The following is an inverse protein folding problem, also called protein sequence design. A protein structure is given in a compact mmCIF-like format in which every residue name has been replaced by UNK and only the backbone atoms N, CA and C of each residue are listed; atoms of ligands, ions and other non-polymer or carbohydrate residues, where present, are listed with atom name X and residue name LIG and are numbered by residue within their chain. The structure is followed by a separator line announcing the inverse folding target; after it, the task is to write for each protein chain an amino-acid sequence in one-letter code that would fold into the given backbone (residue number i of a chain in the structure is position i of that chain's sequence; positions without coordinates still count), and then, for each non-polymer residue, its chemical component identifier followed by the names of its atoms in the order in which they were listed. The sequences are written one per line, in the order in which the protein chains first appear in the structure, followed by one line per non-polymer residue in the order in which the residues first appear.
data_IF_242655017078
#
_entry.id   IF_242655017078
#
_cell.length_a   1.000
_cell.length_b   1.000
_cell.length_c   1.000
_cell.angle_alpha   90.00
_cell.angle_beta   90.00
_cell.angle_gamma   90.00
#
_symmetry.space_group_name_H-M   'P 1'
#
loop_
_entity.id
_entity.type
_entity.pdbx_description
1 polymer ?
#
# COMPACT_ATOMS: atom_id res chain seq x y z
N UNK A 1 31.25 5.74 -12.66
CA UNK A 1 30.18 4.64 -13.53
C UNK A 1 28.99 5.70 -13.95
N UNK A 2 28.21 5.41 -14.91
CA UNK A 2 27.14 6.35 -15.55
C UNK A 2 26.33 6.19 -14.33
N UNK A 3 25.36 7.48 -14.69
CA UNK A 3 24.15 7.47 -13.78
C UNK A 3 22.81 7.08 -14.78
N UNK A 4 22.20 6.35 -13.62
CA UNK A 4 21.28 5.61 -13.73
C UNK A 4 19.84 6.73 -13.23
N UNK A 5 19.04 6.30 -14.27
CA UNK A 5 17.32 7.49 -14.05
C UNK A 5 16.48 6.33 -14.73
N UNK A 6 15.58 6.63 -13.34
CA UNK A 6 14.69 5.49 -13.70
C UNK A 6 13.08 5.97 -13.74
N UNK A 7 12.43 6.09 -14.46
CA UNK A 7 11.07 6.83 -14.66
C UNK A 7 10.05 5.60 -14.17
N UNK A 8 9.71 5.81 -12.67
CA UNK A 8 8.53 5.02 -12.42
C UNK A 8 7.03 5.91 -12.54
N UNK A 9 6.23 4.56 -13.02
CA UNK A 9 4.41 5.12 -13.49
C UNK A 9 3.99 4.07 -12.64
N UNK A 10 2.77 4.58 -11.90
CA UNK A 10 2.08 3.94 -10.66
C UNK A 10 0.37 4.56 -11.71
N UNK A 11 -0.51 3.25 -12.28
CA UNK A 11 -2.22 3.67 -12.56
C UNK A 11 -2.44 2.19 -12.14
N UNK A 12 -2.71 1.96 -10.50
CA UNK A 12 -3.01 0.57 -10.78
C UNK A 12 -4.47 0.80 -9.67
N UNK A 13 -5.20 1.82 -9.52
CA UNK A 13 -6.22 1.83 -8.70
C UNK A 13 -7.09 3.56 -9.37
N UNK A 14 -6.65 4.47 -8.85
CA UNK A 14 -7.41 5.38 -8.47
C UNK A 14 -6.19 6.63 -9.22
N UNK A 15 -4.81 6.63 -8.18
CA UNK A 15 -4.11 7.97 -8.23
C UNK A 15 -3.00 7.57 -9.28
N UNK A 16 -2.69 8.47 -10.47
CA UNK A 16 -1.67 8.75 -11.51
C UNK A 16 -0.61 8.87 -10.77
N UNK A 17 0.94 8.45 -11.00
CA UNK A 17 1.59 9.25 -10.42
C UNK A 17 3.17 8.81 -11.16
N UNK A 18 4.16 9.60 -11.13
CA UNK A 18 5.11 9.21 -11.70
C UNK A 18 6.51 10.00 -11.18
N UNK A 19 7.59 9.66 -10.92
CA UNK A 19 8.88 9.77 -10.35
C UNK A 19 10.05 9.00 -10.93
N UNK A 20 10.60 10.31 -10.40
CA UNK A 20 12.69 9.73 -11.28
C UNK A 20 13.60 9.66 -9.76
N UNK A 21 14.10 8.55 -10.55
CA UNK A 21 15.10 8.33 -9.18
C UNK A 21 16.18 8.46 -9.79
N UNK A 22 17.16 8.96 -9.42
CA UNK A 22 18.90 8.89 -9.89
C UNK A 22 19.57 7.83 -8.79
N UNK A 23 20.01 6.64 -9.44
CA UNK A 23 21.08 5.99 -8.83
C UNK A 23 19.97 5.14 -7.44
N UNK A 24 18.98 5.00 -7.56
CA UNK A 24 18.10 4.95 -6.14
C UNK A 24 17.66 5.94 -5.09
N UNK A 25 17.98 7.13 -5.59
CA UNK A 25 17.68 8.25 -4.50
C UNK A 25 16.66 9.22 -5.75
N UNK A 26 15.60 9.50 -4.91
CA UNK A 26 14.86 10.13 -5.37
C UNK A 26 14.85 11.53 -5.53
N UNK A 27 14.43 12.05 -7.06
CA UNK A 27 14.68 13.33 -7.34
C UNK A 27 13.06 13.66 -7.48
N UNK A 28 12.23 13.57 -7.55
CA UNK A 28 11.12 13.55 -8.30
C UNK A 28 9.82 12.46 -8.03
N UNK A 29 8.80 13.07 -7.25
CA UNK A 29 7.50 11.95 -7.00
C UNK A 29 6.31 12.82 -7.38
N UNK A 30 5.72 12.60 -8.25
CA UNK A 30 4.53 13.53 -8.67
C UNK A 30 2.69 12.67 -8.79
N UNK A 31 1.68 12.88 -8.01
CA UNK A 31 0.87 12.27 -7.79
C UNK A 31 -0.54 12.83 -8.06
N UNK A 32 -1.52 12.75 -9.36
CA UNK A 32 -2.86 13.36 -9.34
C UNK A 32 -3.63 12.68 -8.69
N UNK A 33 -4.51 12.83 -7.74
CA UNK A 33 -5.57 11.80 -6.99
C UNK A 33 -6.74 12.30 -7.88
N UNK A 34 -7.45 11.00 -7.67
CA UNK A 34 -8.90 11.54 -8.08
C UNK A 34 -10.04 11.89 -6.78
N UNK A 35 -10.80 12.96 -6.89
CA UNK A 35 -11.52 12.66 -5.34
C UNK A 35 -12.97 13.04 -5.53
N UNK A 36 -12.90 12.39 -7.20
CA UNK A 36 -14.35 11.81 -7.55
C UNK A 36 -15.02 10.91 -6.76
N UNK A 37 -13.91 10.05 -6.70
CA UNK A 37 -14.81 8.60 -6.08
C UNK A 37 -15.16 9.03 -4.72
N UNK A 38 -14.90 9.64 -4.00
CA UNK A 38 -15.35 10.14 -2.35
C UNK A 38 -17.16 10.36 -2.91
N UNK A 39 -17.84 10.88 -3.59
CA UNK A 39 -18.79 10.76 -4.01
C UNK A 39 -19.58 9.86 -4.33
N UNK A 40 -19.15 8.59 -4.66
CA UNK A 40 -19.73 6.98 -5.21
C UNK A 40 -19.27 6.19 -3.87
N UNK A 41 -18.68 7.25 -2.95
CA UNK A 41 -18.23 6.23 -1.65
C UNK A 41 -17.54 4.48 -2.21
N UNK A 42 -16.48 4.64 -2.98
CA UNK A 42 -15.53 3.88 -3.61
C UNK A 42 -15.28 4.11 -4.88
N UNK A 43 -14.00 3.69 -5.27
CA UNK A 43 -13.47 3.90 -6.92
C UNK A 43 -14.16 3.10 -7.72
N UNK A 44 -14.65 3.77 -8.90
CA UNK A 44 -15.71 3.92 -10.15
C UNK A 44 -14.32 3.58 -11.25
N UNK A 45 -14.22 2.09 -11.21
CA UNK A 45 -13.02 1.55 -12.25
C UNK A 45 -13.11 2.62 -13.67
N UNK A 46 -13.83 2.34 -14.39
CA UNK A 46 -14.39 3.38 -15.58
C UNK A 46 -14.11 4.91 -15.81
N UNK A 47 -14.24 5.89 -14.36
CA UNK A 47 -14.04 6.92 -14.19
C UNK A 47 -12.10 7.02 -13.91
N UNK A 48 -11.57 6.08 -13.12
CA UNK A 48 -10.83 6.11 -12.84
C UNK A 48 -9.83 5.61 -13.74
N UNK A 49 -9.77 5.06 -15.02
CA UNK A 49 -9.11 4.82 -16.26
C UNK A 49 -9.35 6.18 -17.20
N UNK A 50 -10.65 6.80 -17.36
CA UNK A 50 -10.38 7.73 -18.24
C UNK A 50 -9.96 8.96 -17.49
N UNK A 51 -9.43 9.42 -16.30
CA UNK A 51 -8.73 10.02 -15.24
C UNK A 51 -7.15 9.44 -15.56
N UNK A 52 -6.76 8.76 -15.55
CA UNK A 52 -5.10 8.14 -15.99
C UNK A 52 -5.45 8.50 -17.35
N UNK A 53 -6.01 8.58 -18.83
CA UNK A 53 -5.48 8.76 -20.06
C UNK A 53 -5.40 10.43 -20.07
N UNK A 54 -6.24 11.17 -18.43
CA UNK A 54 -6.03 12.85 -19.43
C UNK A 54 -4.46 13.12 -18.14
N UNK A 55 -3.84 11.88 -17.12
CA UNK A 55 -3.21 12.63 -15.94
C UNK A 55 -2.05 12.28 -16.78
N UNK A 56 -1.32 10.88 -17.15
CA UNK A 56 -0.55 10.17 -17.04
C UNK A 56 0.24 10.71 -18.17
N UNK A 57 0.53 11.71 -19.16
CA UNK A 57 0.71 12.67 -19.66
C UNK A 57 1.76 13.94 -19.17
N UNK A 58 0.87 14.69 -18.27
CA UNK A 58 1.26 15.91 -17.55
C UNK A 58 1.94 15.14 -16.33
N UNK A 59 1.31 14.66 -15.51
CA UNK A 59 2.13 13.86 -14.45
C UNK A 59 3.38 13.31 -14.46
N UNK A 60 4.16 12.86 -15.76
CA UNK A 60 5.19 12.51 -16.45
C UNK A 60 6.17 13.62 -16.41
N UNK A 61 5.22 14.25 -17.75
CA UNK A 61 5.97 15.56 -17.81
C UNK A 61 6.47 16.25 -16.65
N UNK A 62 5.50 16.49 -15.86
CA UNK A 62 6.24 17.24 -14.57
C UNK A 62 6.88 16.68 -14.01
N UNK A 63 6.91 15.24 -13.59
CA UNK A 63 8.07 14.33 -12.79
C UNK A 63 9.41 14.84 -13.36
N UNK A 64 9.40 14.29 -14.67
CA UNK A 64 10.88 14.47 -15.09
C UNK A 64 11.54 16.24 -15.16
N UNK A 65 10.27 17.10 -15.27
CA UNK A 65 10.60 18.45 -15.08
C UNK A 65 11.01 18.69 -13.67
N UNK A 66 10.81 18.46 -12.58
CA UNK A 66 11.19 18.28 -11.49
C UNK A 66 12.50 18.03 -10.96
N UNK A 67 12.39 16.89 -11.52
CA UNK A 67 13.75 15.94 -11.49
C UNK A 67 15.05 16.64 -12.09
N UNK A 68 14.96 18.08 -13.05
CA UNK A 68 15.93 18.78 -13.47
C UNK A 68 16.66 18.02 -14.62
N UNK A 69 15.91 17.24 -15.31
CA UNK A 69 16.32 16.00 -16.25
C UNK A 69 16.26 16.57 -17.63
N UNK A 70 16.57 15.98 -18.95
CA UNK A 70 15.50 15.88 -20.19
C UNK A 70 15.33 14.36 -20.14
N UNK A 71 14.08 13.98 -21.20
CA UNK A 71 13.96 12.82 -21.01
C UNK A 71 15.11 11.56 -21.79
N UNK A 72 15.38 12.47 -22.66
CA UNK A 72 17.03 11.31 -22.94
C UNK A 72 17.78 10.99 -22.11
N UNK A 73 18.20 11.48 -21.06
CA UNK A 73 18.71 10.94 -19.68
C UNK A 73 18.28 9.53 -19.40
N UNK A 74 17.14 9.42 -19.47
CA UNK A 74 16.23 7.96 -18.78
C UNK A 74 17.32 7.00 -19.26
N UNK A 75 17.14 5.89 -18.37
CA UNK A 75 17.93 4.71 -18.46
C UNK A 75 16.87 3.53 -18.68
N UNK A 76 15.85 3.76 -18.56
CA UNK A 76 14.77 2.64 -18.11
C UNK A 76 13.48 3.21 -17.42
N UNK A 77 12.06 2.78 -18.40
CA UNK A 77 10.99 2.88 -17.92
C UNK A 77 10.55 1.98 -16.87
N UNK A 78 10.19 1.74 -15.56
CA UNK A 78 9.42 1.12 -14.74
C UNK A 78 8.20 1.76 -14.53
N UNK A 79 6.96 0.85 -14.61
CA UNK A 79 6.03 0.75 -14.69
C UNK A 79 5.02 -0.49 -14.01
N UNK A 80 3.95 -0.20 -13.47
CA UNK A 80 3.10 -1.51 -12.49
C UNK A 80 2.22 -2.08 -13.56
N UNK A 81 2.84 -3.19 -13.38
CA UNK A 81 2.05 -4.49 -14.31
C UNK A 81 0.71 -5.07 -13.77
N UNK A 82 0.83 -4.89 -12.22
CA UNK A 82 -0.49 -5.26 -11.44
C UNK A 82 0.51 -5.41 -10.67
N UNK A 83 -0.90 -6.14 -9.19
CA UNK A 83 -2.42 -6.37 -8.76
C UNK A 83 -2.56 -4.61 -9.52
N UNK A 84 -4.20 -4.60 -9.84
CA UNK A 84 -4.99 -3.88 -9.54
C UNK A 84 -6.07 -3.62 -11.17
N UNK A 85 -6.85 -2.54 -10.97
CA UNK A 85 -7.76 -2.24 -11.87
C UNK A 85 -7.46 -2.36 -13.36
N UNK A 86 -7.91 -3.34 -13.90
CA UNK A 86 -7.47 -3.53 -15.60
C UNK A 86 -7.33 -2.35 -16.25
N UNK A 87 -8.43 -1.37 -16.25
CA UNK A 87 -8.47 -0.43 -16.98
C UNK A 87 -7.65 0.84 -16.60
N UNK A 88 -7.17 0.81 -15.57
CA UNK A 88 -6.61 2.20 -15.24
C UNK A 88 -5.12 1.69 -15.56
N UNK A 89 -4.45 0.03 -15.19
CA UNK A 89 -3.32 -0.46 -15.39
C UNK A 89 -3.12 -0.37 -17.00
N UNK A 90 -3.80 -0.51 -17.82
CA UNK A 90 -3.91 -0.55 -19.51
C UNK A 90 -3.01 0.72 -19.52
N UNK A 91 -3.72 1.89 -19.29
CA UNK A 91 -3.44 3.25 -19.65
C UNK A 91 -2.08 3.37 -18.98
N UNK A 92 -1.37 3.16 -18.09
CA UNK A 92 -0.18 3.16 -17.47
C UNK A 92 1.12 2.13 -18.24
N UNK A 93 0.81 0.90 -18.30
CA UNK A 93 1.18 -0.11 -19.10
C UNK A 93 1.68 0.22 -20.95
N UNK A 94 0.25 0.96 -21.28
CA UNK A 94 0.36 1.53 -22.99
C UNK A 94 1.69 2.95 -22.71
N UNK A 95 0.73 3.31 -21.99
CA UNK A 95 1.33 4.59 -22.04
C UNK A 95 3.49 4.23 -21.90
N UNK A 96 3.35 3.72 -20.98
CA UNK A 96 4.95 3.32 -20.56
C UNK A 96 5.81 2.54 -21.72
N UNK A 97 4.92 1.49 -22.79
CA UNK A 97 5.60 0.93 -23.40
C UNK A 97 5.73 1.74 -24.69
N UNK A 98 4.96 2.98 -24.75
CA UNK A 98 4.88 3.54 -26.29
C UNK A 98 5.93 4.96 -26.22
N UNK A 99 6.34 5.03 -24.70
CA UNK A 99 7.07 6.27 -24.02
C UNK A 99 8.73 5.72 -24.44
N UNK A 100 8.78 4.53 -23.52
CA UNK A 100 9.82 3.78 -24.04
C UNK A 100 10.51 3.41 -25.04
N UNK A 101 9.43 3.01 -25.95
CA UNK A 101 10.14 2.69 -27.30
C UNK A 101 10.43 4.16 -28.40
N UNK A 102 9.77 5.33 -27.55
CA UNK A 102 10.27 6.16 -28.29
C UNK A 102 11.79 6.59 -27.71
N UNK A 103 12.24 6.36 -27.03
CA UNK A 103 13.37 6.96 -26.61
C UNK A 103 14.38 5.30 -26.77
N UNK A 104 14.46 4.49 -27.15
CA UNK A 104 15.10 3.18 -27.11
C UNK A 104 15.56 2.80 -25.90
N UNK A 105 14.97 2.88 -24.59
CA UNK A 105 15.37 2.51 -23.72
C UNK A 105 14.50 1.26 -23.22
N UNK A 106 15.41 0.17 -21.91
CA UNK A 106 14.13 -0.57 -21.70
C UNK A 106 13.07 -0.45 -21.01
N UNK A 107 12.45 -2.08 -20.80
CA UNK A 107 10.99 -1.68 -20.26
C UNK A 107 11.19 -2.54 -18.75
N UNK A 108 10.81 -2.03 -17.69
CA UNK A 108 10.85 -3.19 -16.04
C UNK A 108 9.54 -3.20 -15.62
N UNK A 109 8.98 -4.18 -15.53
CA UNK A 109 7.84 -4.46 -14.98
C UNK A 109 7.73 -4.50 -13.78
N UNK A 110 6.93 -4.29 -13.15
CA UNK A 110 6.98 -3.78 -11.81
C UNK A 110 5.49 -4.44 -10.99
N UNK A 111 5.75 -5.46 -9.62
CA UNK A 111 4.50 -6.04 -9.08
C UNK A 111 3.98 -4.45 -7.83
N UNK A 112 2.87 -4.14 -7.82
CA UNK A 112 2.50 -3.12 -7.07
C UNK A 112 3.07 -3.01 -5.55
N UNK A 113 2.38 -5.09 -5.46
CA UNK A 113 2.95 -5.12 -3.94
C UNK A 113 4.25 -5.26 -3.60
N UNK A 114 5.02 -5.49 -4.29
CA UNK A 114 6.66 -5.75 -4.57
C UNK A 114 6.77 -4.00 -4.26
N UNK A 115 5.86 -2.84 -4.89
CA UNK A 115 6.70 -1.29 -4.56
C UNK A 115 5.76 -1.70 -3.27
N UNK A 116 5.30 -1.63 -2.88
CA UNK A 116 5.19 -0.94 -1.44
C UNK A 116 6.06 -1.82 -0.17
N UNK A 117 6.19 -2.89 -0.11
CA UNK A 117 7.03 -3.33 0.58
C UNK A 117 8.73 -2.68 0.11
N UNK A 118 9.38 -2.82 -0.86
CA UNK A 118 10.41 -2.03 -1.26
C UNK A 118 10.24 -0.40 -0.74
N UNK A 119 9.02 0.18 -0.62
CA UNK A 119 9.27 2.09 -0.29
C UNK A 119 10.39 2.05 0.77
N UNK A 120 10.03 0.87 1.41
CA UNK A 120 11.45 1.40 2.53
C UNK A 120 13.17 1.49 2.16
N UNK A 121 13.24 1.36 0.83
CA UNK A 121 14.97 1.28 0.16
C UNK A 121 14.56 2.35 -0.57
N UNK A 122 13.44 3.34 -0.59
CA UNK A 122 13.84 4.73 -1.36
C UNK A 122 14.36 6.03 -0.72
N UNK A 123 15.64 5.94 -1.13
CA UNK A 123 16.38 7.16 -0.48
C UNK A 123 16.46 8.57 -0.70
N UNK A 124 15.96 9.79 0.01
CA UNK A 124 15.70 11.13 -0.24
C UNK A 124 16.95 11.69 -0.21
N UNK A 125 17.97 10.84 0.18
CA UNK A 125 19.65 11.70 0.30
C UNK A 125 20.62 9.97 -0.33
N UNK A 126 21.99 10.67 -0.52
CA UNK A 126 22.86 9.14 -0.45
C UNK A 126 23.04 9.08 1.08
N UNK A 127 23.13 9.64 1.99
CA UNK A 127 23.39 9.36 3.38
C UNK A 127 21.97 8.74 3.86
N UNK A 128 20.71 8.66 2.83
CA UNK A 128 20.13 7.87 3.94
C UNK A 128 20.05 6.42 4.12
N UNK A 129 20.30 5.76 5.05
CA UNK A 129 20.45 4.21 5.67
C UNK A 129 19.71 3.77 6.33
N UNK A 130 18.55 4.17 6.57
CA UNK A 130 17.52 4.10 7.22
C UNK A 130 16.26 3.24 6.60
N UNK A 131 17.03 1.83 6.66
CA UNK A 131 16.95 0.91 5.48
C UNK A 131 17.11 -0.71 6.11
N UNK A 132 15.58 -1.67 6.26
CA UNK A 132 15.78 -2.77 6.61
C UNK A 132 17.14 -3.59 6.08
N UNK A 133 17.63 -4.06 7.21
CA UNK A 133 18.70 -5.48 6.32
C UNK A 133 17.77 -6.65 5.79
N UNK A 134 18.35 -7.13 5.08
CA UNK A 134 17.53 -8.64 4.37
C UNK A 134 18.33 -9.72 5.19
N UNK A 135 17.84 -10.60 5.63
CA UNK A 135 16.06 -10.72 5.80
C UNK A 135 15.70 -9.95 6.29
N UNK A 136 14.29 -9.52 6.23
CA UNK A 136 13.24 -8.89 7.26
C UNK A 136 11.72 -9.09 6.54
N UNK A 137 10.67 -9.33 8.32
CA UNK A 137 9.35 -9.68 7.64
C UNK A 137 8.98 -7.94 7.43
N UNK A 138 7.99 -8.27 6.26
CA UNK A 138 6.97 -6.83 5.99
C UNK A 138 5.41 -7.46 6.32
N UNK A 139 4.54 -6.75 7.40
CA UNK A 139 3.01 -6.57 7.36
C UNK A 139 2.60 -5.41 6.33
N UNK A 140 2.30 -5.86 5.16
CA UNK A 140 1.39 -5.64 3.83
C UNK A 140 0.37 -5.31 4.18
N UNK A 141 -0.07 -4.15 4.59
CA UNK A 141 -1.72 -3.81 4.40
C UNK A 141 -2.18 -2.89 3.92
N UNK A 142 -3.10 -3.10 2.53
CA UNK A 142 -3.73 -2.03 2.14
C UNK A 142 -4.93 -1.75 2.43
N UNK A 143 -5.86 -1.15 1.29
CA UNK A 143 -7.47 -1.41 0.49
C UNK A 143 -8.08 -3.11 0.32
N UNK A 144 -6.74 -3.44 -0.80
CA UNK A 144 -7.06 -4.89 -1.46
C UNK A 144 -6.33 -6.42 -0.88
N UNK A 145 -5.00 -5.74 -0.13
CA UNK A 145 -4.39 -6.65 0.36
C UNK A 145 -3.96 -6.57 1.94
N UNK A 146 -3.80 -8.14 2.67
CA UNK A 146 -2.95 -7.70 3.86
C UNK A 146 -2.15 -8.99 3.59
N UNK A 147 -1.12 -8.98 4.17
CA UNK A 147 -0.26 -9.81 4.02
C UNK A 147 0.99 -9.96 4.98
N UNK A 148 1.35 -11.28 5.24
CA UNK A 148 2.70 -11.01 6.06
C UNK A 148 3.94 -11.42 5.29
N UNK A 149 4.76 -10.70 4.69
CA UNK A 149 5.96 -10.93 3.60
C UNK A 149 7.16 -11.51 4.43
N UNK A 150 7.82 -12.44 4.08
CA UNK A 150 9.21 -12.37 4.49
C UNK A 150 10.39 -11.92 3.02
N UNK A 151 11.06 -11.07 3.19
CA UNK A 151 11.65 -10.46 2.20
C UNK A 151 13.22 -11.01 2.19
N UNK A 152 13.50 -11.75 1.59
CA UNK A 152 15.18 -12.47 1.89
C UNK A 152 15.87 -11.53 0.10
N UNK A 153 15.20 -10.98 -0.24
CA UNK A 153 16.21 -10.08 -1.34
C UNK A 153 15.17 -8.81 -1.75
N UNK A 154 15.60 -8.00 -2.92
CA UNK A 154 15.09 -7.36 -3.28
C UNK A 154 13.82 -7.61 -4.38
N UNK A 155 14.35 -9.06 -4.99
CA UNK A 155 13.61 -9.70 -5.94
C UNK A 155 13.02 -10.80 -5.49
N UNK A 156 13.59 -11.19 -4.04
CA UNK A 156 12.76 -12.43 -3.69
C UNK A 156 11.88 -12.00 -1.97
N UNK A 157 10.83 -12.69 -2.40
CA UNK A 157 9.89 -12.13 -1.30
C UNK A 157 9.07 -13.44 -1.69
N UNK A 158 8.62 -14.10 0.02
CA UNK A 158 7.78 -15.16 0.42
C UNK A 158 6.82 -14.59 1.47
N UNK A 159 5.47 -14.77 0.53
CA UNK A 159 4.45 -14.69 1.52
C UNK A 159 4.16 -15.85 2.69
N UNK A 160 4.18 -15.62 3.80
CA UNK A 160 4.46 -16.61 5.08
C UNK A 160 2.81 -16.61 5.36
N UNK A 161 2.00 -15.96 4.95
CA UNK A 161 0.33 -15.58 5.78
C UNK A 161 -0.36 -14.40 4.95
N UNK A 162 -1.53 -14.68 4.88
CA UNK A 162 -2.21 -13.38 4.03
C UNK A 162 -3.98 -13.82 5.06
N UNK A 163 -4.49 -12.64 4.60
CA UNK A 163 -5.97 -12.86 4.63
C UNK A 163 -6.69 -13.84 4.02
N UNK A 164 -7.49 -14.55 4.36
CA UNK A 164 -8.18 -15.62 3.23
C UNK A 164 -9.84 -15.18 2.64
N UNK A 165 -9.85 -13.53 3.34
CA UNK A 165 -11.30 -12.86 2.71
C UNK A 165 -10.72 -11.33 2.45
N UNK A 166 -11.66 -10.25 3.20
CA UNK A 166 -11.28 -8.58 3.22
C UNK A 166 -9.80 -8.95 3.42
N UNK A 167 -9.88 -7.72 2.73
CA UNK A 167 -8.22 -7.63 3.66
C UNK A 167 -8.56 -6.12 4.31
N UNK A 168 -7.78 -5.71 5.51
CA UNK A 168 -7.77 -4.77 6.73
C UNK A 168 -8.63 -3.36 5.97
N UNK A 169 -7.78 -3.03 4.82
CA UNK A 169 -8.36 -1.49 4.71
C UNK A 169 -9.81 -1.77 4.20
N UNK A 170 -9.95 -2.72 3.22
CA UNK A 170 -11.21 -2.90 3.19
C UNK A 170 -12.62 -3.01 4.07
N UNK A 171 -12.04 -4.08 5.26
CA UNK A 171 -12.93 -4.28 6.25
C UNK A 171 -13.05 -2.68 7.11
N UNK A 172 -12.33 -2.29 7.43
CA UNK A 172 -12.79 -0.48 7.50
C UNK A 172 -13.46 -0.01 6.98
N UNK A 173 -13.29 0.24 5.83
CA UNK A 173 -13.86 1.36 4.95
C UNK A 173 -15.72 0.40 4.82
N UNK A 174 -15.69 -0.58 4.54
CA UNK A 174 -17.00 -1.42 4.64
C UNK A 174 -17.76 -0.77 6.22
N UNK A 175 -17.08 -1.14 7.35
CA UNK A 175 -17.26 -0.89 9.08
C UNK A 175 -17.43 0.88 8.77
N UNK A 176 -16.88 1.62 8.27
CA UNK A 176 -16.99 3.34 8.10
C UNK A 176 -18.51 3.37 7.01
N UNK A 177 -18.47 2.55 6.33
CA UNK A 177 -19.25 2.89 5.52
C UNK A 177 -21.16 2.43 6.64
N UNK A 178 -21.00 1.35 7.06
CA UNK A 178 -21.84 1.18 7.84
C UNK A 178 -22.22 1.80 9.21
N UNK A 179 -21.33 2.85 9.78
CA UNK A 179 -21.45 3.88 9.98
C UNK A 179 -22.41 5.12 9.71
N UNK A 180 -21.95 5.28 8.31
CA UNK A 180 -22.63 6.58 7.76
C UNK A 180 -21.61 8.00 7.61
N UNK A 181 -20.32 6.97 8.12
CA UNK A 181 -19.32 8.32 8.28
C UNK A 181 -18.66 8.42 6.62
N UNK A 182 -18.73 7.57 5.56
CA UNK A 182 -18.23 8.04 4.36
C UNK A 182 -16.96 7.39 3.51
N UNK A 183 -16.40 7.76 2.59
CA UNK A 183 -14.94 6.89 2.13
C UNK A 183 -14.47 8.51 2.02
N UNK A 184 -12.86 8.13 1.63
CA UNK A 184 -12.39 6.30 2.36
C UNK A 184 -12.55 6.49 3.87
N UNK A 185 -12.59 5.11 4.41
CA UNK A 185 -12.73 5.10 5.82
C UNK A 185 -11.83 5.13 7.03
N UNK A 186 -10.46 4.59 6.32
CA UNK A 186 -9.15 4.07 7.14
C UNK A 186 -9.03 6.12 7.60
N UNK A 187 -8.55 6.98 7.17
CA UNK A 187 -8.46 8.43 7.69
C UNK A 187 -9.73 9.12 8.72
N UNK A 188 -11.36 8.13 8.66
CA UNK A 188 -11.92 8.62 9.25
C UNK A 188 -12.10 7.96 11.21
N UNK A 189 -11.71 6.52 10.57
CA UNK A 189 -11.51 5.84 11.40
C UNK A 189 -10.51 6.52 12.45
N UNK A 190 -9.49 6.08 11.90
CA UNK A 190 -8.00 6.76 12.78
C UNK A 190 -8.15 7.79 13.12
N UNK A 191 -8.83 9.04 12.87
CA UNK A 191 -8.98 10.42 13.64
C UNK A 191 -10.08 10.08 14.43
N UNK A 192 -11.00 9.23 15.02
CA UNK A 192 -11.98 9.23 15.68
C UNK A 192 -11.46 8.46 16.89
N UNK A 193 -11.01 7.18 16.50
CA UNK A 193 -10.15 6.41 17.40
C UNK A 193 -9.25 6.64 18.65
N UNK A 194 -8.41 7.82 17.93
CA UNK A 194 -8.13 8.61 18.86
C UNK A 194 -8.24 9.42 20.12
N UNK A 195 -10.08 9.42 19.79
CA UNK A 195 -10.67 10.29 20.88
C UNK A 195 -11.40 8.98 22.06
N UNK A 196 -11.32 7.81 21.18
CA UNK A 196 -12.28 7.04 21.50
C UNK A 196 -11.54 5.94 22.29
N UNK A 197 -12.65 5.23 23.63
CA UNK A 197 -11.78 3.90 24.29
C UNK A 197 -11.96 2.73 23.67
N UNK A 198 -10.91 2.00 23.19
CA UNK A 198 -10.66 1.05 22.42
C UNK A 198 -11.21 -0.71 23.44
N UNK A 199 -11.52 -0.24 24.22
CA UNK A 199 -11.97 -1.71 24.90
C UNK A 199 -13.76 -1.21 25.49
N UNK A 200 -14.41 -0.09 25.06
CA UNK A 200 -15.60 -0.12 25.09
C UNK A 200 -16.70 -1.26 24.53
N UNK A 201 -16.14 -1.33 23.08
CA UNK A 201 -17.02 -2.42 22.20
C UNK A 201 -15.89 -3.26 22.48
N UNK A 202 -16.60 -4.95 22.09
CA UNK A 202 -16.03 -5.97 21.91
C UNK A 202 -16.52 -6.63 20.53
N UNK A 203 -15.89 -6.79 19.45
CA UNK A 203 -15.77 -7.15 17.87
C UNK A 203 -15.36 -8.89 18.02
N UNK A 204 -15.79 -9.93 17.20
CA UNK A 204 -15.13 -10.87 17.16
C UNK A 204 -14.20 -11.20 16.43
N UNK A 205 -13.06 -12.13 16.93
CA UNK A 205 -11.74 -11.87 16.41
C UNK A 205 -12.08 -13.89 15.71
N UNK A 206 -11.50 -13.84 14.08
CA UNK A 206 -11.98 -15.56 13.95
C UNK A 206 -10.66 -15.92 14.21
N UNK A 207 -10.62 -17.20 14.37
CA UNK A 207 -9.64 -17.69 14.71
C UNK A 207 -9.12 -18.53 13.64
N UNK A 208 -8.03 -18.18 12.61
CA UNK A 208 -7.49 -19.01 11.41
C UNK A 208 -6.11 -19.67 11.86
N UNK A 209 -6.16 -21.16 11.53
CA UNK A 209 -4.96 -21.54 12.08
C UNK A 209 -3.71 -20.89 11.12
N UNK A 210 -2.42 -21.38 11.78
CA UNK A 210 -1.39 -20.70 10.82
C UNK A 210 -0.75 -19.01 11.31
N UNK A 211 -0.25 -18.92 9.91
CA UNK A 211 -0.25 -17.05 9.62
C UNK A 211 -1.27 -16.33 8.63
N UNK A 212 -2.43 -17.29 8.57
CA UNK A 212 -3.64 -17.06 7.66
C UNK A 212 -4.33 -16.24 8.67
N UNK A 213 -5.46 -14.96 8.31
CA UNK A 213 -6.38 -14.34 9.11
C UNK A 213 -7.20 -14.33 8.47
N UNK A 214 -8.34 -13.47 9.26
CA UNK A 214 -9.73 -13.38 7.96
C UNK A 214 -10.38 -12.01 8.94
N UNK A 215 -10.89 -11.16 8.25
CA UNK A 215 -11.72 -10.04 8.53
C UNK A 215 -13.24 -10.10 8.29
N UNK A 216 -13.94 -10.70 7.74
CA UNK A 216 -15.24 -11.04 7.26
C UNK A 216 -15.96 -11.42 8.68
N UNK A 217 -15.77 -12.36 9.48
CA UNK A 217 -15.85 -12.28 10.73
C UNK A 217 -16.42 -11.43 11.85
N UNK A 218 -15.66 -10.70 11.49
CA UNK A 218 -14.86 -9.07 12.32
C UNK A 218 -16.31 -8.23 12.10
N UNK A 219 -16.31 -8.16 10.48
CA UNK A 219 -17.31 -7.17 9.67
C UNK A 219 -18.84 -7.78 9.72
N UNK A 220 -19.19 -8.87 9.94
CA UNK A 220 -20.39 -9.10 10.42
C UNK A 220 -20.75 -9.00 11.67
N UNK A 221 -20.00 -9.32 12.64
CA UNK A 221 -20.29 -8.83 14.26
C UNK A 221 -20.11 -7.73 14.95
N UNK A 222 -19.48 -6.70 13.86
CA UNK A 222 -19.61 -5.36 14.06
C UNK A 222 -21.24 -4.67 13.51
N UNK A 223 -21.41 -5.25 12.13
CA UNK A 223 -22.80 -4.88 11.36
C UNK A 223 -24.40 -5.42 12.14
N UNK A 224 -23.95 -6.73 12.91
CA UNK A 224 -24.95 -7.07 13.68
C UNK A 224 -25.27 -6.68 15.18
N UNK A 225 -23.54 -6.36 16.31
CA UNK A 225 -23.65 -5.48 17.07
C UNK A 225 -24.41 -3.69 16.85
N UNK A 226 -24.07 -3.27 15.51
CA UNK A 226 -24.90 -1.74 15.45
C UNK A 226 -25.93 -1.70 15.10
N UNK A 227 -26.82 -2.71 14.83
CA UNK A 227 -28.11 -2.52 14.61
C UNK A 227 -28.63 -3.14 15.28
N UNK A 228 -28.15 -3.75 16.37
CA UNK A 228 -28.93 -3.81 17.58
C UNK A 228 -28.62 -2.90 18.19
N UNK A 229 -27.85 -2.14 18.50
CA UNK A 229 -27.65 -1.13 19.43
C UNK A 229 -28.24 0.19 19.13
N UNK A 230 -28.56 0.55 17.49
CA UNK A 230 -29.17 1.45 16.82
C UNK A 230 -30.85 1.12 17.04
N UNK A 231 -31.32 0.05 17.04
CA UNK A 231 -32.92 -0.43 17.77
C UNK A 231 -32.81 0.09 19.09
N UNK A 232 -31.65 0.17 19.76
CA UNK A 232 -32.15 -0.04 21.27
C UNK A 232 -32.19 2.02 21.30
N UNK A 233 -31.20 2.81 20.43
CA UNK A 233 -31.13 4.01 20.72
C UNK A 233 -30.66 4.51 19.23
N UNK A 234 -31.49 4.95 18.13
CA UNK A 234 -31.56 5.36 17.02
C UNK A 234 -30.17 6.59 17.22
N UNK A 235 -29.72 7.60 18.01
CA UNK A 235 -29.16 8.43 17.95
C UNK A 235 -27.45 7.74 18.59
N UNK A 236 -27.24 6.18 18.83
CA UNK A 236 -26.27 5.53 19.04
C UNK A 236 -25.30 5.54 18.66
N UNK A 237 -24.95 5.58 17.36
CA UNK A 237 -23.86 6.17 16.59
C UNK A 237 -23.05 7.38 17.04
N UNK A 238 -23.93 8.35 16.82
CA UNK A 238 -23.97 9.73 17.00
C UNK A 238 -23.09 9.95 17.95
N UNK A 239 -23.72 9.58 19.74
CA UNK A 239 -22.80 9.13 20.79
C UNK A 239 -22.09 8.79 20.99
N UNK A 240 -21.67 7.37 20.26
CA UNK A 240 -20.51 6.35 20.32
C UNK A 240 -19.66 6.09 19.07
N UNK A 241 -19.32 7.01 18.50
CA UNK A 241 -18.52 6.76 17.04
C UNK A 241 -17.42 7.17 17.74
N UNK A 242 -16.41 7.69 18.30
CA UNK A 242 -15.39 7.74 18.63
C UNK A 242 -15.13 6.07 19.44
N UNK A 243 -15.59 5.82 20.67
CA UNK A 243 -15.12 4.63 21.10
C UNK A 243 -15.81 3.31 19.78
N UNK A 244 -16.76 3.44 18.76
CA UNK A 244 -17.00 2.30 18.12
C UNK A 244 -15.49 2.30 17.54
N UNK A 245 -15.07 3.84 16.82
CA UNK A 245 -14.26 3.42 15.53
C UNK A 245 -12.94 3.10 16.88
N UNK A 246 -12.86 3.20 18.07
CA UNK A 246 -11.24 3.05 18.79
C UNK A 246 -11.60 1.22 18.81
N UNK A 247 -12.64 0.83 19.14
CA UNK A 247 -12.66 -0.61 19.63
C UNK A 247 -12.34 -1.36 18.13
N UNK A 248 -12.78 -0.85 16.82
CA UNK A 248 -12.92 -1.48 15.33
C UNK A 248 -11.24 -1.30 15.18
N UNK A 249 -11.05 -0.28 15.40
CA UNK A 249 -9.31 -0.29 14.98
C UNK A 249 -8.11 -0.96 16.07
N UNK A 250 -8.30 -1.21 17.10
CA UNK A 250 -7.87 -1.76 18.08
C UNK A 250 -8.31 -3.17 17.64
N UNK A 251 -9.42 -3.91 17.65
CA UNK A 251 -9.38 -5.33 17.14
C UNK A 251 -8.86 -5.49 15.96
N UNK A 252 -8.82 -4.91 14.68
CA UNK A 252 -8.08 -4.95 13.77
C UNK A 252 -6.69 -5.06 13.93
N UNK A 253 -6.00 -3.88 14.54
CA UNK A 253 -4.65 -3.90 15.30
C UNK A 253 -4.26 -5.16 15.57
N UNK A 254 -4.86 -5.83 16.77
CA UNK A 254 -4.70 -7.05 17.09
C UNK A 254 -4.52 -8.45 16.59
N UNK A 255 -5.27 -8.36 15.77
CA UNK A 255 -5.35 -9.51 14.77
C UNK A 255 -4.12 -9.52 13.78
N UNK A 256 -3.76 -8.49 13.44
CA UNK A 256 -2.55 -8.34 12.50
C UNK A 256 -1.46 -8.36 13.38
N UNK A 257 -1.36 -8.02 14.62
CA UNK A 257 -0.35 -8.03 15.15
C UNK A 257 0.02 -9.53 16.00
N UNK A 258 -1.33 -9.87 16.22
CA UNK A 258 -0.82 -11.53 16.71
C UNK A 258 -0.10 -12.23 16.27
N UNK A 259 -0.74 -12.45 14.77
CA UNK A 259 -0.11 -13.19 13.54
C UNK A 259 1.38 -12.61 12.88
N UNK A 260 1.54 -10.92 12.99
CA UNK A 260 2.97 -10.86 13.30
C UNK A 260 4.00 -11.43 13.75
N UNK A 261 3.59 -11.35 15.59
CA UNK A 261 3.91 -11.94 16.20
C UNK A 261 4.50 -13.04 16.71
N UNK A 262 3.59 -14.04 15.56
CA UNK A 262 3.66 -15.27 15.45
C UNK A 262 4.78 -15.84 14.03
N UNK A 263 4.79 -14.91 13.26
CA UNK A 263 5.94 -15.17 12.34
C UNK A 263 7.16 -14.28 12.85
N UNK A 264 7.33 -13.26 13.72
CA UNK A 264 8.81 -13.54 14.04
C UNK A 264 9.18 -14.13 14.54
N UNK A 265 8.25 -15.10 15.90
CA UNK A 265 8.62 -16.49 16.84
C UNK A 265 8.94 -17.60 15.75
N UNK A 266 8.33 -17.84 14.31
CA UNK A 266 8.55 -18.76 13.52
C UNK A 266 9.96 -18.95 13.03
N UNK A 267 9.89 -17.60 12.29
CA UNK A 267 11.26 -17.19 12.06
C UNK A 267 12.28 -16.42 12.05
N UNK A 268 12.46 -16.48 13.31
CA UNK A 268 13.69 -15.79 14.06
C UNK A 268 14.22 -14.50 13.56
N UNK A 269 13.35 -13.98 12.23
CA UNK A 269 13.48 -12.41 12.50
C UNK A 269 13.13 -11.24 12.37
N UNK A 270 13.36 -10.23 13.68
CA UNK A 270 13.34 -9.58 14.24
C UNK A 270 13.42 -8.23 14.12
N UNK A 271 13.56 -8.11 12.43
CA UNK A 271 13.61 -6.90 11.67
C UNK A 271 11.97 -6.60 11.10
N UNK A 272 11.37 -5.82 11.33
CA UNK A 272 10.18 -5.91 10.90
C UNK A 272 9.49 -4.57 10.57
N UNK A 273 9.50 -4.52 9.28
CA UNK A 273 8.33 -3.43 8.24
C UNK A 273 6.85 -3.35 8.28
N UNK A 274 6.29 -2.46 8.14
CA UNK A 274 4.92 -2.44 7.63
C UNK A 274 4.76 -1.47 6.44
N UNK A 275 4.06 -1.76 5.31
CA UNK A 275 3.59 -1.01 4.16
C UNK A 275 2.46 -1.13 3.88
N UNK A 276 1.81 -1.17 2.88
CA UNK A 276 0.39 -0.45 2.11
C UNK A 276 -0.16 0.81 2.69
N UNK A 277 -1.17 1.58 2.52
CA UNK A 277 -2.14 2.30 2.78
C UNK A 277 -2.51 2.42 4.00
N UNK A 278 -2.51 1.08 4.64
CA UNK A 278 -3.15 0.87 6.29
C UNK A 278 -1.83 1.28 6.91
N UNK A 279 -0.51 1.43 6.71
CA UNK A 279 0.63 1.72 7.32
C UNK A 279 0.56 3.10 7.60
N UNK A 280 -0.62 3.87 7.04
CA UNK A 280 -0.72 5.81 7.83
C UNK A 280 -1.58 5.61 8.92
N UNK A 281 -2.33 4.33 9.44
CA UNK A 281 -3.28 4.54 10.56
C UNK A 281 -2.24 4.26 11.94
N UNK A 282 -2.72 5.52 12.98
CA UNK A 282 -1.67 5.27 14.02
C UNK A 282 -1.72 4.29 14.92
N UNK A 283 -3.06 3.57 15.11
CA UNK A 283 -3.17 2.18 16.17
C UNK A 283 -2.46 1.18 15.63
N UNK A 284 -1.98 1.19 14.26
CA UNK A 284 -0.90 0.35 14.04
C UNK A 284 0.08 0.99 14.51
N UNK A 285 0.66 2.06 13.88
CA UNK A 285 2.36 2.44 14.09
C UNK A 285 2.36 2.82 15.52
N UNK A 286 1.74 3.04 16.52
CA UNK A 286 1.81 2.57 17.80
C UNK A 286 2.05 1.17 18.35
N UNK A 287 0.91 0.46 17.77
CA UNK A 287 1.60 -1.15 18.02
C UNK A 287 2.52 -1.46 17.55
N UNK A 288 3.38 -0.93 16.43
CA UNK A 288 4.84 -1.53 16.40
C UNK A 288 5.63 -0.70 17.14
N UNK A 289 6.04 0.32 17.53
CA UNK A 289 6.79 1.04 18.67
C UNK A 289 6.41 0.31 19.70
N UNK A 290 5.20 -0.23 20.52
CA UNK A 290 4.61 -1.23 21.64
C UNK A 290 5.49 -2.58 21.41
N UNK A 291 5.72 -2.98 20.35
CA UNK A 291 5.86 -4.37 20.04
C UNK A 291 7.10 -4.40 19.90
N UNK A 292 7.84 -3.45 19.13
CA UNK A 292 9.53 -3.17 19.83
C UNK A 292 10.12 -2.89 20.89
N UNK A 293 9.36 -1.96 21.62
CA UNK A 293 9.58 -2.02 23.02
C UNK A 293 9.82 -3.44 24.01
N UNK A 294 8.57 -4.40 23.69
CA UNK A 294 8.49 -5.34 23.95
C UNK A 294 8.82 -6.51 24.13
N UNK A 295 9.26 -6.96 23.00
CA UNK A 295 9.83 -7.59 21.87
C UNK A 295 11.12 -8.09 21.70
N UNK A 296 11.44 -6.61 21.51
CA UNK A 296 13.04 -6.00 21.12
C UNK A 296 13.19 -6.45 19.65
N UNK A 297 11.88 -5.91 19.03
CA UNK A 297 11.68 -5.50 17.50
C UNK A 297 13.00 -4.58 16.95
N UNK A 298 13.17 -4.49 15.82
CA UNK A 298 13.44 -3.75 14.79
C UNK A 298 12.57 -2.78 14.12
N UNK A 299 12.30 -2.10 14.14
CA UNK A 299 10.56 -1.64 13.32
C UNK A 299 11.10 -0.44 12.25
N UNK A 300 10.40 -0.55 10.71
CA UNK A 300 10.59 0.31 10.03
C UNK A 300 8.76 0.39 9.59
N UNK A 301 9.02 1.85 9.62
CA UNK A 301 7.76 2.43 9.19
C UNK A 301 7.88 3.52 8.29
N UNK A 302 7.03 3.39 7.44
CA UNK A 302 7.24 4.31 6.08
C UNK A 302 6.99 5.55 6.70
N UNK A 303 7.79 6.65 5.60
CA UNK A 303 7.21 8.43 5.93
C UNK A 303 6.00 8.40 5.00
N UNK A 304 5.23 9.24 5.86
CA UNK A 304 3.39 9.26 5.42
C UNK A 304 3.18 9.08 3.54
N UNK A 305 4.14 10.08 3.02
CA UNK A 305 4.22 10.12 1.66
C UNK A 305 4.48 9.05 0.83
N UNK A 306 4.91 7.60 1.17
CA UNK A 306 4.96 6.42 0.78
C UNK A 306 4.16 5.72 1.34
N UNK A 307 3.35 6.11 2.03
CA UNK A 307 1.86 4.78 2.30
C UNK A 307 1.61 4.47 1.89
N UNK A 308 0.44 5.57 0.86
CA UNK A 308 -0.16 5.24 -0.61
C UNK A 308 0.48 5.12 -1.75
N UNK A 309 -0.36 4.64 -2.72
CA UNK A 309 0.06 4.27 -4.20
C UNK A 309 0.70 5.93 -4.93
N UNK A 310 2.13 5.26 -5.01
CA UNK A 310 3.17 6.40 -5.68
C UNK A 310 3.94 5.82 -6.32
N UNK A 311 4.83 6.44 -7.40
CA UNK A 311 5.21 5.96 -8.22
C UNK A 311 6.99 6.32 -7.80
N UNK A 312 7.03 6.66 -6.70
CA UNK A 312 8.68 6.44 -6.54
C UNK A 312 8.71 4.99 -5.39
N UNK A 313 7.77 4.38 -5.28
CA UNK A 313 7.83 2.81 -5.08
C UNK A 313 7.81 1.81 -6.06
N UNK A 314 7.14 2.57 -7.16
CA UNK A 314 7.88 1.06 -8.57
C UNK A 314 9.50 1.84 -9.14
N UNK A 315 9.66 2.99 -9.15
CA UNK A 315 10.88 3.56 -9.23
C UNK A 315 12.15 2.62 -8.76
N UNK A 316 11.83 2.58 -7.25
CA UNK A 316 13.24 1.86 -6.48
C UNK A 316 13.31 -0.01 -6.70
N UNK A 317 12.09 -0.11 -7.26
CA UNK A 317 12.33 -2.02 -7.45
C UNK A 317 12.70 -1.72 -9.02
N UNK A 318 12.21 -0.67 -10.24
CA UNK A 318 12.82 -0.55 -11.18
C UNK A 318 14.48 -0.48 -11.57
N UNK A 319 14.75 0.45 -10.07
CA UNK A 319 16.22 0.38 -10.24
C UNK A 319 16.94 -0.88 -9.91
N UNK A 320 16.73 -1.57 -8.94
CA UNK A 320 17.50 -2.99 -8.65
C UNK A 320 17.05 -3.93 -9.75
N UNK A 321 15.77 -3.52 -10.38
CA UNK A 321 15.26 -4.59 -11.30
C UNK A 321 16.43 -4.15 -12.53
N UNK A 322 16.59 -3.23 -12.79
CA UNK A 322 17.77 -2.18 -13.97
C UNK A 322 19.19 -2.97 -13.94
N UNK A 323 19.67 -2.42 -12.61
CA UNK A 323 21.21 -3.15 -11.66
C UNK A 323 20.92 -4.70 -12.36
N UNK A 324 20.07 -5.52 -12.07
CA UNK A 324 20.05 -7.31 -12.34
C UNK A 324 19.89 -7.48 -13.69
N UNK A 325 19.81 -6.49 -14.87
CA UNK A 325 18.95 -6.27 -15.91
C UNK A 325 17.83 -7.03 -16.15
N UNK A 326 17.07 -6.96 -15.19
CA UNK A 326 15.40 -7.85 -15.51
C UNK A 326 14.90 -7.09 -16.41
N UNK A 327 14.64 -6.97 -17.60
CA UNK A 327 13.71 -6.07 -18.34
C UNK A 327 12.68 -7.22 -18.70
N UNK A 328 11.71 -6.10 -19.01
CA UNK A 328 10.34 -7.16 -19.80
C UNK A 328 10.44 -6.69 -21.06
N UNK A 329 9.62 -7.44 -22.00
CA UNK A 329 9.45 -7.74 -23.69
C UNK A 329 8.12 -6.71 -23.64
N UNK A 330 8.01 -5.66 -24.96
CA UNK A 330 7.03 -4.71 -25.09
C UNK A 330 5.45 -5.50 -25.29
N UNK A 331 5.57 -6.67 -25.58
CA UNK A 331 4.46 -7.25 -25.27
C UNK A 331 3.54 -7.70 -24.09
N UNK A 332 4.23 -7.89 -23.24
CA UNK A 332 4.05 -8.00 -21.47
C UNK A 332 3.23 -7.40 -21.45
N UNK A 333 1.46 -8.25 -20.93
CA UNK A 333 0.36 -7.92 -20.66
C UNK A 333 0.09 -7.45 -19.31
N UNK A 334 -0.72 -6.24 -18.79
CA UNK A 334 -1.38 -6.15 -17.53
C UNK A 334 -2.15 -7.43 -16.65
N UNK A 335 -1.69 -8.03 -15.61
CA UNK A 335 -2.70 -8.58 -14.53
C UNK A 335 -3.68 -7.85 -13.72
N UNK A 336 -4.71 -8.47 -13.38
CA UNK A 336 -5.35 -7.93 -12.14
C UNK A 336 -5.31 -8.59 -11.31
N UNK A 337 -4.73 -9.31 -10.84
CA UNK A 337 -4.66 -10.38 -9.97
C UNK A 337 -2.99 -11.06 -10.41
N UNK A 338 -2.32 -10.69 -9.16
CA UNK A 338 -1.13 -11.40 -9.43
C UNK A 338 -0.35 -11.57 -7.60
N UNK A 339 0.10 -12.74 -7.40
CA UNK A 339 0.80 -12.98 -6.32
C UNK A 339 2.28 -13.08 -6.57
N UNK A 340 2.91 -12.66 -5.32
CA UNK A 340 4.58 -13.17 -5.23
C UNK A 340 5.13 -14.01 -5.75
N UNK A 341 5.66 -13.79 -6.83
CA UNK A 341 6.75 -14.98 -7.20
C UNK A 341 7.86 -14.88 -6.85
#
# INVERSE_FOLDING_TARGET
MNEIYILGIESSCDDTSAAVLKNGVLLSNVTASQAVHESYGGVVPELASRAHQQNVVPVVSEAIKRAGIQKEQLSAVAFTRGPGLMGSLLVGVNFAKGFARSLGIPLIDVNHLQGHVMAHFIKESDDDKNQPPLPFLCLLVSGGNSQIVKVNAYNDMEVLGQTIDDAAGEAIDKCSKVMGLGYPGGPIIDRLARQGNPKAYQFAEPHIPGLDYSFSGLKTSFLYNLRKWVAEDPDFIEHHKEDIAASLEWTIVDILMKKLKLAVKQTGINHVAVAGGVSANNGLRNAFHDHAKRYGWTVYIPKFSYTTDNAAMIGIVGYYKYLDKQFCPIDAPAFSKVTFK
#
